data_IF_867147280113
#
_entry.id   IF_867147280113
#
_cell.length_a   1.000
_cell.length_b   1.000
_cell.length_c   1.000
_cell.angle_alpha   90.00
_cell.angle_beta   90.00
_cell.angle_gamma   90.00
#
_symmetry.space_group_name_H-M   'P 1'
#
loop_
_entity.id
_entity.type
_entity.pdbx_description
1 polymer ?
#
# COMPACT_ATOMS: atom_id res chain seq x y z
N UNK A 1 18.04 -19.06 -30.04
CA UNK A 1 16.86 -20.31 -30.20
C UNK A 1 15.72 -19.76 -30.80
N UNK A 2 15.10 -18.62 -30.60
CA UNK A 2 13.82 -17.82 -31.76
C UNK A 2 14.34 -17.61 -33.12
N UNK A 3 15.41 -17.65 -33.37
CA UNK A 3 15.53 -16.85 -34.53
C UNK A 3 16.26 -18.22 -35.49
N UNK A 4 16.52 -19.24 -35.12
CA UNK A 4 16.77 -20.70 -35.25
C UNK A 4 15.36 -21.19 -35.65
N UNK A 5 14.30 -20.96 -34.58
CA UNK A 5 13.02 -21.50 -34.82
C UNK A 5 12.31 -20.96 -36.39
N UNK A 6 12.44 -19.69 -36.50
CA UNK A 6 11.89 -19.19 -37.03
C UNK A 6 12.48 -19.34 -38.57
N UNK A 7 13.86 -19.59 -38.81
CA UNK A 7 14.36 -20.57 -39.98
C UNK A 7 14.11 -21.89 -40.24
N UNK A 8 13.51 -22.65 -39.46
CA UNK A 8 13.24 -23.81 -39.32
C UNK A 8 11.54 -23.83 -39.90
N UNK A 9 10.85 -23.26 -38.88
CA UNK A 9 9.80 -22.94 -39.98
C UNK A 9 9.13 -22.39 -41.37
N UNK A 10 9.91 -21.59 -41.32
CA UNK A 10 9.99 -20.90 -43.24
C UNK A 10 10.69 -22.00 -44.10
N UNK A 11 11.78 -22.54 -43.44
CA UNK A 11 12.75 -23.75 -44.60
C UNK A 11 11.39 -25.04 -44.53
N UNK A 12 11.02 -25.38 -43.54
CA UNK A 12 9.93 -26.70 -43.60
C UNK A 12 9.02 -26.15 -44.44
N UNK A 13 8.25 -25.51 -44.09
CA UNK A 13 6.95 -24.70 -44.80
C UNK A 13 6.90 -24.93 -46.43
N UNK A 14 8.19 -23.94 -46.80
CA UNK A 14 8.31 -23.97 -48.01
C UNK A 14 8.77 -25.15 -48.88
N UNK A 15 9.55 -26.09 -48.45
CA UNK A 15 9.99 -27.34 -48.65
C UNK A 15 8.81 -28.76 -48.96
N UNK A 16 7.29 -28.34 -47.65
CA UNK A 16 6.21 -29.20 -47.63
C UNK A 16 5.23 -28.54 -48.85
N UNK A 17 5.24 -27.56 -49.02
CA UNK A 17 4.73 -26.78 -49.87
C UNK A 17 4.86 -27.21 -51.61
N UNK A 18 6.12 -27.27 -51.96
CA UNK A 18 6.87 -27.87 -53.36
C UNK A 18 6.59 -29.22 -53.24
N UNK A 19 6.99 -29.98 -52.14
CA UNK A 19 6.53 -31.67 -52.36
C UNK A 19 5.08 -31.65 -52.59
N UNK A 20 3.87 -31.17 -52.11
CA UNK A 20 2.68 -31.35 -52.42
C UNK A 20 2.56 -30.88 -53.98
N UNK A 21 2.90 -30.67 -54.99
CA UNK A 21 3.32 -29.97 -56.22
C UNK A 21 3.82 -31.17 -57.08
N UNK A 22 4.80 -31.98 -56.68
CA UNK A 22 6.16 -32.77 -56.92
C UNK A 22 5.42 -34.19 -56.16
N UNK A 23 4.97 -34.77 -56.20
CA UNK A 23 5.12 -36.22 -54.93
C UNK A 23 6.07 -36.83 -55.51
N UNK A 24 7.11 -36.87 -55.21
CA UNK A 24 7.94 -37.88 -56.01
C UNK A 24 8.76 -38.91 -54.72
N UNK A 25 8.89 -37.95 -53.52
CA UNK A 25 9.31 -38.38 -52.24
C UNK A 25 8.71 -38.04 -50.70
N UNK A 26 7.85 -39.26 -50.40
CA UNK A 26 7.14 -39.13 -49.80
C UNK A 26 7.94 -39.29 -48.14
N UNK A 27 8.91 -39.33 -48.02
CA UNK A 27 9.83 -39.57 -47.08
C UNK A 27 10.21 -37.59 -46.19
N UNK A 28 10.68 -37.10 -47.81
CA UNK A 28 11.32 -35.74 -47.69
C UNK A 28 10.02 -34.99 -47.84
N UNK A 29 8.24 -34.82 -47.90
CA UNK A 29 7.40 -34.81 -47.60
C UNK A 29 7.21 -34.79 -46.02
N UNK A 30 6.90 -35.81 -45.49
CA UNK A 30 7.22 -36.62 -43.76
C UNK A 30 8.15 -35.14 -43.12
N UNK A 31 9.35 -35.28 -43.51
CA UNK A 31 10.31 -34.49 -42.69
C UNK A 31 10.33 -33.33 -42.55
N UNK A 32 9.97 -32.76 -43.80
CA UNK A 32 9.86 -31.27 -43.91
C UNK A 32 8.16 -30.69 -43.21
N UNK A 33 7.18 -31.86 -43.06
CA UNK A 33 6.54 -31.82 -42.69
C UNK A 33 6.38 -31.43 -40.92
N UNK A 34 7.18 -32.92 -40.54
CA UNK A 34 7.56 -32.60 -38.74
C UNK A 34 8.66 -31.34 -38.76
N UNK A 35 9.49 -31.23 -39.27
CA UNK A 35 10.35 -29.39 -39.25
C UNK A 35 9.37 -28.66 -39.26
N UNK A 36 8.64 -28.34 -39.57
CA UNK A 36 7.32 -27.43 -40.00
C UNK A 36 6.75 -26.91 -38.57
N UNK A 37 6.09 -28.34 -37.89
CA UNK A 37 5.47 -28.49 -36.89
C UNK A 37 6.51 -28.35 -35.56
N UNK A 38 7.89 -28.71 -35.79
CA UNK A 38 8.71 -28.60 -34.50
C UNK A 38 8.99 -27.00 -34.47
N UNK A 39 8.94 -26.35 -35.41
CA UNK A 39 9.40 -24.94 -35.90
C UNK A 39 8.17 -24.34 -35.04
N UNK A 40 7.25 -24.40 -35.76
CA UNK A 40 5.26 -24.08 -35.29
C UNK A 40 5.44 -23.76 -33.53
N UNK A 41 5.69 -25.35 -33.11
CA UNK A 41 5.88 -25.65 -31.58
C UNK A 41 6.53 -24.88 -30.89
N UNK A 42 7.37 -24.49 -31.51
CA UNK A 42 8.77 -23.78 -30.38
C UNK A 42 8.54 -22.36 -30.68
N UNK A 43 7.94 -22.02 -31.63
CA UNK A 43 7.87 -20.52 -31.82
C UNK A 43 5.76 -20.12 -31.16
N UNK A 44 5.01 -21.02 -30.88
CA UNK A 44 4.51 -20.95 -30.49
C UNK A 44 4.26 -19.95 -28.98
N UNK A 45 3.24 -19.23 -29.20
CA UNK A 45 3.22 -18.42 -27.47
C UNK A 45 2.79 -19.46 -26.24
N UNK A 46 2.62 -20.54 -26.61
CA UNK A 46 1.64 -21.45 -25.52
C UNK A 46 2.76 -21.79 -24.83
N UNK A 47 4.12 -22.21 -25.27
CA UNK A 47 5.23 -21.93 -24.40
C UNK A 47 5.63 -21.46 -22.91
N UNK A 48 5.20 -20.01 -23.30
CA UNK A 48 5.26 -18.84 -22.51
C UNK A 48 4.16 -18.72 -21.80
N UNK A 49 3.45 -19.69 -21.46
CA UNK A 49 2.33 -19.37 -20.05
C UNK A 49 2.99 -19.46 -18.71
N UNK A 50 3.77 -18.51 -18.36
CA UNK A 50 4.12 -18.36 -17.00
C UNK A 50 2.59 -18.21 -16.37
N UNK A 51 3.19 -18.90 -14.74
CA UNK A 51 2.05 -18.75 -14.19
C UNK A 51 1.71 -17.48 -13.06
N UNK A 52 0.35 -17.44 -13.54
CA UNK A 52 0.23 -15.58 -12.33
C UNK A 52 0.98 -16.17 -11.13
N UNK A 53 1.40 -15.21 -10.17
CA UNK A 53 1.70 -15.13 -8.81
C UNK A 53 0.57 -14.58 -7.91
N UNK A 54 0.00 -15.48 -6.96
CA UNK A 54 -0.40 -15.39 -5.97
C UNK A 54 0.05 -15.13 -4.95
N UNK A 55 -0.38 -13.97 -4.20
CA UNK A 55 0.05 -13.10 -2.95
C UNK A 55 -1.12 -12.62 -1.96
N UNK A 56 -0.37 -12.30 -0.72
CA UNK A 56 -1.80 -11.80 0.52
C UNK A 56 -2.60 -10.88 -0.31
N UNK A 57 -3.75 -11.08 0.50
CA UNK A 57 -4.80 -9.95 -0.37
C UNK A 57 -4.23 -8.78 -0.14
N UNK A 58 -4.67 -7.72 -0.47
CA UNK A 58 -4.35 -6.52 -0.54
C UNK A 58 -5.31 -5.39 -0.76
N UNK A 59 -5.57 -4.45 0.92
CA UNK A 59 -6.66 -3.43 0.27
C UNK A 59 -6.21 -1.97 0.64
N UNK A 60 -7.25 -1.01 0.25
CA UNK A 60 -7.24 0.15 0.95
C UNK A 60 -8.12 -0.06 2.04
N UNK A 61 -6.87 0.63 3.23
CA UNK A 61 -7.74 0.51 4.67
C UNK A 61 -7.87 1.68 4.93
N UNK A 62 -7.04 2.81 4.52
CA UNK A 62 -7.59 4.16 4.55
C UNK A 62 -7.55 5.22 3.76
N UNK A 63 -8.37 6.36 3.41
CA UNK A 63 -8.05 7.20 2.30
C UNK A 63 -7.84 8.73 3.46
N UNK A 64 -6.19 9.30 2.93
CA UNK A 64 -6.49 10.47 3.32
C UNK A 64 -7.45 11.73 3.00
N UNK A 65 -6.97 11.59 1.57
CA UNK A 65 -7.89 12.09 0.31
C UNK A 65 -7.80 11.60 -1.16
N UNK A 66 -7.98 12.03 -2.23
CA UNK A 66 -7.96 11.52 -3.52
C UNK A 66 -6.17 10.52 -3.52
N UNK A 67 -5.36 11.48 -3.12
CA UNK A 67 -3.71 10.84 -3.96
C UNK A 67 -3.42 9.55 -2.67
N UNK A 68 -3.73 9.89 -1.52
CA UNK A 68 -2.87 9.73 -0.04
C UNK A 68 -3.90 8.53 0.61
N UNK A 69 -3.21 7.60 0.41
CA UNK A 69 -3.69 6.41 1.24
C UNK A 69 -2.88 5.49 2.20
N UNK A 70 -3.33 4.27 2.75
CA UNK A 70 -2.91 3.12 3.46
C UNK A 70 -3.14 1.84 2.56
N UNK A 71 -2.43 1.34 1.86
CA UNK A 71 -2.77 -0.22 1.80
C UNK A 71 -2.23 -1.25 2.75
N UNK A 72 -3.14 -2.00 3.10
CA UNK A 72 -3.12 -3.51 3.78
C UNK A 72 -2.66 -4.14 2.95
N UNK A 73 -1.43 -5.62 2.96
CA UNK A 73 -1.14 -6.69 2.69
C UNK A 73 -1.37 -7.72 3.61
N UNK A 74 -1.97 -7.79 3.98
CA UNK A 74 -1.96 -9.57 4.59
C UNK A 74 -3.35 -9.87 5.03
N UNK A 75 -4.09 -10.98 6.03
CA UNK A 75 -5.34 -11.71 6.51
C UNK A 75 -6.00 -10.84 7.71
N UNK A 76 -7.02 -11.21 7.56
CA UNK A 76 -7.63 -10.78 8.48
C UNK A 76 -7.49 -9.34 9.39
N UNK A 77 -7.46 -8.60 8.70
CA UNK A 77 -7.05 -7.50 8.67
C UNK A 77 -5.73 -7.19 9.80
N UNK A 78 -4.89 -7.91 9.46
CA UNK A 78 -3.70 -8.04 9.84
C UNK A 78 -2.46 -8.27 9.08
N UNK A 79 -1.30 -7.16 8.86
CA UNK A 79 -0.25 -7.81 8.09
C UNK A 79 1.03 -6.40 7.82
N UNK A 80 1.14 -6.10 6.62
CA UNK A 80 1.98 -5.17 6.27
C UNK A 80 1.50 -3.60 5.78
N UNK A 81 1.33 -2.55 6.39
CA UNK A 81 0.85 -1.50 6.06
C UNK A 81 1.91 -0.79 5.09
N UNK A 82 1.73 0.10 4.14
CA UNK A 82 1.84 0.93 3.42
C UNK A 82 1.34 2.24 3.38
N UNK A 83 1.97 3.36 3.74
CA UNK A 83 1.64 4.74 2.97
C UNK A 83 2.12 4.97 1.86
N UNK A 84 0.69 5.18 1.22
CA UNK A 84 1.18 5.80 -0.52
C UNK A 84 0.52 7.11 -0.79
N UNK A 85 1.44 7.59 -1.59
CA UNK A 85 1.11 9.49 -2.31
C UNK A 85 1.15 8.99 -3.49
N UNK A 86 -0.06 8.99 -4.50
CA UNK A 86 0.71 8.63 -5.64
C UNK A 86 1.03 10.03 -6.39
N UNK A 87 0.47 10.48 -6.09
CA UNK A 87 0.69 12.24 -7.20
C UNK A 87 2.30 12.66 -6.67
N UNK A 88 2.60 12.54 -5.43
CA UNK A 88 4.14 12.81 -5.28
C UNK A 88 5.22 11.76 -5.28
N UNK A 89 4.50 10.60 -5.37
CA UNK A 89 5.05 9.10 -5.94
C UNK A 89 6.09 8.86 -4.74
N UNK A 90 5.64 8.96 -3.55
CA UNK A 90 5.93 8.62 -1.99
C UNK A 90 5.05 7.40 -2.09
N UNK A 91 6.22 6.03 -1.43
CA UNK A 91 5.84 4.55 -0.89
C UNK A 91 6.85 4.25 0.29
N UNK A 92 5.86 4.66 1.43
CA UNK A 92 6.64 3.90 2.68
C UNK A 92 6.18 2.53 3.02
N UNK A 93 6.70 2.22 4.07
CA UNK A 93 6.63 0.59 4.48
C UNK A 93 6.07 1.16 5.92
N UNK A 94 5.19 1.22 6.36
CA UNK A 94 5.17 1.54 8.10
C UNK A 94 5.45 0.32 8.78
N UNK A 95 4.56 -0.60 8.96
CA UNK A 95 4.70 -1.35 9.52
C UNK A 95 5.71 -2.78 8.71
N UNK A 96 6.55 -3.61 9.16
CA UNK A 96 6.97 -4.64 8.57
C UNK A 96 6.42 -5.92 8.42
N UNK A 97 5.33 -6.04 9.69
CA UNK A 97 4.75 -6.91 9.69
C UNK A 97 3.45 -7.11 11.23
N UNK A 98 2.46 -7.43 10.60
CA UNK A 98 1.72 -7.89 12.12
C UNK A 98 0.68 -6.80 12.48
N UNK A 99 0.99 -5.54 11.82
CA UNK A 99 -0.25 -4.35 12.39
C UNK A 99 -1.53 -4.32 11.88
N UNK A 100 -2.18 -4.59 12.79
CA UNK A 100 -3.67 -4.53 12.79
C UNK A 100 -4.19 -3.27 12.79
N UNK A 101 -5.24 -2.77 11.99
CA UNK A 101 -6.36 -2.03 11.92
C UNK A 101 -6.67 -1.27 12.69
N UNK A 102 -6.44 0.30 12.58
CA UNK A 102 -6.98 0.80 14.20
C UNK A 102 -8.80 1.54 13.60
N UNK A 103 -9.50 0.50 14.45
CA UNK A 103 -10.92 0.22 14.03
C UNK A 103 -11.84 1.72 14.78
N UNK A 104 -11.15 2.48 15.47
CA UNK A 104 -11.93 3.33 16.28
C UNK A 104 -11.99 4.74 15.49
N UNK A 105 -12.89 5.60 15.32
CA UNK A 105 -13.04 6.88 14.95
C UNK A 105 -11.38 7.67 14.54
N UNK A 106 -11.30 7.71 13.27
CA UNK A 106 -9.66 8.02 12.39
C UNK A 106 -9.81 9.65 11.62
N UNK A 107 -9.98 10.39 12.08
CA UNK A 107 -10.16 11.69 11.00
C UNK A 107 -8.86 12.45 10.75
N UNK A 108 -8.51 13.05 9.68
CA UNK A 108 -7.20 13.13 8.97
C UNK A 108 -7.46 14.18 8.01
N UNK A 109 -7.86 15.17 8.62
CA UNK A 109 -7.61 16.42 7.41
C UNK A 109 -6.63 17.27 7.19
N UNK A 110 -5.44 16.97 7.94
CA UNK A 110 -4.21 17.75 7.55
C UNK A 110 -2.94 16.90 6.47
N UNK A 111 -2.52 17.94 6.41
CA UNK A 111 -1.87 17.85 4.69
C UNK A 111 -0.11 17.97 4.66
N UNK A 112 0.18 18.46 5.68
CA UNK A 112 1.61 18.61 5.93
C UNK A 112 2.26 17.76 7.03
N UNK A 113 1.28 17.07 8.33
CA UNK A 113 1.44 16.31 8.63
C UNK A 113 0.70 14.94 8.91
N UNK A 114 1.05 13.64 8.20
CA UNK A 114 1.00 12.31 8.25
C UNK A 114 1.10 11.83 9.69
N UNK A 115 -0.35 11.41 10.00
CA UNK A 115 0.17 10.26 11.49
C UNK A 115 -0.74 9.07 11.64
N UNK A 116 -0.30 8.34 11.92
CA UNK A 116 -0.92 6.96 11.64
C UNK A 116 -0.65 5.84 13.08
N UNK A 117 -2.10 5.83 13.62
CA UNK A 117 -2.03 5.01 14.98
C UNK A 117 -1.35 3.59 14.40
N UNK A 118 -1.26 2.78 15.69
CA UNK A 118 -0.98 1.54 15.92
C UNK A 118 -2.53 1.07 16.17
N UNK A 119 -3.34 -0.29 16.27
CA UNK A 119 -4.56 -0.57 16.83
C UNK A 119 -4.96 -0.50 17.91
N UNK A 120 -3.55 -0.11 18.98
CA UNK A 120 -3.77 -0.17 20.30
C UNK A 120 -3.32 1.41 20.84
N UNK A 121 -2.96 1.90 20.13
CA UNK A 121 -2.28 3.55 20.34
C UNK A 121 -0.71 3.56 21.01
N UNK A 122 -0.06 2.38 20.88
CA UNK A 122 1.05 2.13 21.92
C UNK A 122 2.31 2.83 21.32
N UNK A 123 1.76 3.13 19.92
CA UNK A 123 3.15 4.03 19.13
C UNK A 123 1.83 4.33 17.94
N UNK A 124 2.53 5.83 17.67
CA UNK A 124 1.55 6.35 16.65
C UNK A 124 3.14 6.84 15.58
N UNK A 125 2.89 6.56 14.03
CA UNK A 125 3.62 6.93 13.17
C UNK A 125 2.81 8.00 12.58
N UNK A 126 4.56 8.90 12.59
CA UNK A 126 4.46 10.42 11.95
C UNK A 126 5.10 10.93 11.10
N UNK A 127 4.70 11.58 10.09
CA UNK A 127 5.46 11.91 9.25
C UNK A 127 5.32 13.76 8.94
N UNK A 128 6.47 14.60 8.75
CA UNK A 128 6.32 16.15 8.50
C UNK A 128 7.43 16.46 7.08
N UNK A 129 7.50 15.18 6.71
CA UNK A 129 7.99 15.12 5.32
C UNK A 129 7.16 14.52 3.60
N UNK A 130 6.33 14.70 3.96
CA UNK A 130 5.12 14.06 2.98
C UNK A 130 5.07 12.68 2.82
N UNK A 131 5.73 11.81 4.14
CA UNK A 131 5.70 10.64 4.11
C UNK A 131 6.94 9.83 3.60
N UNK A 132 7.86 10.81 3.28
CA UNK A 132 8.86 10.42 3.09
C UNK A 132 10.28 9.41 4.31
N UNK A 133 9.41 9.98 5.23
CA UNK A 133 10.01 9.22 6.41
C UNK A 133 8.68 9.60 7.63
N UNK A 134 9.32 8.52 8.63
CA UNK A 134 7.64 8.44 9.51
C UNK A 134 8.80 7.91 10.79
N UNK A 135 8.30 8.87 12.09
CA UNK A 135 9.17 8.58 13.20
C UNK A 135 7.46 8.39 14.26
N UNK A 136 8.14 7.45 15.08
CA UNK A 136 7.10 6.89 16.11
C UNK A 136 6.65 8.27 17.12
N UNK A 137 5.77 8.36 17.50
CA UNK A 137 6.06 9.21 18.95
C UNK A 137 4.63 8.24 19.87
N UNK A 138 4.57 8.22 21.02
CA UNK A 138 4.07 7.11 21.85
C UNK A 138 3.05 8.65 23.26
N UNK A 139 1.94 7.85 23.76
CA UNK A 139 1.11 8.72 24.40
C UNK A 139 2.47 9.29 26.02
N UNK A 140 2.87 10.23 26.38
CA UNK A 140 3.67 10.78 27.76
C UNK A 140 3.51 9.94 28.52
N UNK A 141 4.86 9.84 29.43
CA UNK A 141 5.30 8.57 30.44
C UNK A 141 4.01 8.32 31.27
N UNK A 142 3.41 7.69 31.83
CA UNK A 142 2.49 7.18 32.44
C UNK A 142 1.24 7.20 32.15
N UNK A 143 0.91 7.61 30.83
CA UNK A 143 -0.13 7.59 30.45
C UNK A 143 -0.46 6.43 29.34
N UNK A 144 -1.18 5.52 29.89
CA UNK A 144 -2.11 4.40 28.93
C UNK A 144 -3.64 4.15 28.65
N UNK A 145 -3.93 4.24 27.25
CA UNK A 145 -5.59 4.13 27.05
C UNK A 145 -5.67 2.99 27.43
N UNK A 146 -5.69 1.28 27.52
CA UNK A 146 -5.98 0.38 28.34
C UNK A 146 -6.39 -0.37 27.12
N UNK A 147 -6.67 -1.20 27.39
CA UNK A 147 -7.40 -2.21 25.93
C UNK A 147 -8.76 -1.98 26.02
N UNK A 148 -9.42 -0.56 26.67
CA UNK A 148 -11.22 -0.43 26.49
C UNK A 148 -11.41 1.06 26.40
N UNK A 149 -10.26 1.68 26.19
CA UNK A 149 -10.61 2.76 25.34
C UNK A 149 -10.97 2.76 23.74
N UNK A 150 -12.30 3.16 23.81
CA UNK A 150 -12.28 3.33 22.26
C UNK A 150 -12.09 4.72 21.82
N UNK A 151 -11.38 5.59 22.02
CA UNK A 151 -10.89 6.54 21.68
C UNK A 151 -11.03 7.67 20.29
N UNK A 152 -11.45 8.56 20.13
CA UNK A 152 -11.19 9.52 18.80
C UNK A 152 -10.02 10.10 18.69
N UNK A 153 -9.69 9.49 17.37
CA UNK A 153 -7.87 9.93 16.86
C UNK A 153 -8.42 10.93 16.13
N UNK A 154 -8.03 12.32 15.86
CA UNK A 154 -8.19 13.42 15.03
C UNK A 154 -6.73 13.97 14.77
N UNK A 155 -6.55 14.58 13.41
CA UNK A 155 -5.28 14.74 13.39
C UNK A 155 -5.65 16.36 12.12
N UNK A 156 -5.44 17.13 13.01
CA UNK A 156 -6.08 18.74 12.25
C UNK A 156 -5.11 19.80 12.90
N UNK A 157 -5.17 20.75 11.99
CA UNK A 157 -4.24 21.79 11.26
C UNK A 157 -3.09 21.28 12.15
N UNK A 158 -2.48 20.22 11.40
CA UNK A 158 -0.77 19.72 11.36
C UNK A 158 -0.67 19.41 12.50
N UNK A 159 -1.68 18.37 13.51
CA UNK A 159 -1.28 18.61 14.72
C UNK A 159 -2.49 17.13 15.37
N UNK A 160 -1.77 16.18 15.94
CA UNK A 160 -2.05 15.36 16.37
C UNK A 160 -3.43 15.01 17.79
N UNK A 161 -4.29 14.92 17.74
CA UNK A 161 -5.24 14.76 19.35
C UNK A 161 -6.28 13.31 19.21
N UNK A 162 -5.52 12.69 20.38
CA UNK A 162 -6.83 11.51 21.00
C UNK A 162 -7.36 12.04 22.05
N UNK A 163 -8.77 12.18 22.22
CA UNK A 163 -9.92 12.01 23.19
C UNK A 163 -10.12 10.64 23.68
N UNK A 164 -9.74 10.66 24.92
CA UNK A 164 -9.95 9.25 25.51
C UNK A 164 -11.95 9.30 26.19
N UNK A 165 -12.39 8.43 26.50
CA UNK A 165 -13.48 8.11 26.58
C UNK A 165 -13.98 8.86 27.75
N UNK A 166 -13.07 9.15 28.62
CA UNK A 166 -13.18 10.05 30.39
C UNK A 166 -13.19 11.23 29.76
N UNK A 167 -12.59 12.12 28.57
CA UNK A 167 -13.18 13.33 28.06
C UNK A 167 -11.65 13.25 28.22
N UNK A 168 -10.50 12.97 28.08
CA UNK A 168 -8.97 13.21 28.43
C UNK A 168 -8.58 13.65 26.76
N UNK A 169 -7.76 14.81 26.84
CA UNK A 169 -7.86 15.27 25.64
C UNK A 169 -6.59 15.20 25.52
N UNK A 170 -5.79 14.14 25.01
CA UNK A 170 -4.05 14.23 24.49
C UNK A 170 -3.81 15.02 22.82
N UNK A 171 -2.35 15.58 23.16
CA UNK A 171 -2.27 16.23 21.56
C UNK A 171 -0.74 16.00 21.44
N UNK A 172 -0.10 16.32 20.16
CA UNK A 172 0.88 15.86 19.96
C UNK A 172 1.75 17.14 20.16
N UNK A 173 2.95 17.36 19.88
CA UNK A 173 3.61 19.54 19.93
C UNK A 173 3.39 19.62 18.76
N UNK A 174 3.32 21.03 18.58
CA UNK A 174 3.54 22.05 17.48
C UNK A 174 4.81 22.81 17.16
N UNK A 175 5.52 22.83 16.14
CA UNK A 175 5.66 21.72 14.87
C UNK A 175 6.01 20.77 15.48
N UNK A 176 5.81 19.59 15.27
CA UNK A 176 6.58 17.97 15.73
C UNK A 176 7.96 18.29 15.22
N UNK A 177 8.78 17.63 16.24
CA UNK A 177 10.20 17.38 15.92
C UNK A 177 11.51 17.62 16.66
N UNK A 178 10.99 19.20 17.65
CA UNK A 178 11.99 20.17 18.31
C UNK A 178 12.18 19.29 19.38
N UNK A 179 11.15 18.49 20.49
CA UNK A 179 11.40 17.61 21.78
C UNK A 179 10.91 16.82 22.29
N UNK A 180 9.53 16.60 22.19
CA UNK A 180 8.62 15.37 22.27
C UNK A 180 8.78 14.39 21.56
N UNK A 181 8.73 13.21 22.64
CA UNK A 181 8.66 12.08 21.69
C UNK A 181 6.86 11.59 22.23
N UNK A 182 6.30 12.44 22.82
CA UNK A 182 4.95 12.02 23.59
C UNK A 182 3.97 12.89 22.88
N UNK A 183 2.86 12.38 22.84
CA UNK A 183 1.11 12.97 23.52
C UNK A 183 1.18 13.30 24.52
N UNK A 184 0.95 14.72 25.33
CA UNK A 184 0.46 15.32 26.38
C UNK A 184 -0.82 15.69 26.17
N UNK A 185 -1.31 15.56 27.90
CA UNK A 185 -2.64 16.25 28.20
C UNK A 185 -2.21 17.37 28.63
N UNK A 186 -3.31 18.43 28.70
CA UNK A 186 -3.34 19.26 29.66
C UNK A 186 -2.62 20.16 30.94
N UNK A 187 -2.70 19.08 31.54
CA UNK A 187 -2.39 18.74 33.13
C UNK A 187 -0.60 18.81 32.64
N UNK A 188 0.03 17.73 31.99
CA UNK A 188 0.97 17.14 32.17
C UNK A 188 1.89 18.33 31.30
N UNK A 189 1.08 19.31 30.42
CA UNK A 189 1.74 19.89 29.24
C UNK A 189 2.08 21.53 30.28
N UNK A 190 1.32 21.89 31.43
CA UNK A 190 1.45 22.67 32.23
C UNK A 190 2.77 22.76 32.82
N UNK A 191 3.78 21.65 33.47
CA UNK A 191 4.68 21.57 33.93
C UNK A 191 5.81 21.61 33.26
N UNK A 192 5.90 21.84 31.62
CA UNK A 192 7.07 22.15 30.81
C UNK A 192 6.56 23.57 30.76
N UNK A 193 7.97 24.61 30.74
CA UNK A 193 7.41 25.66 30.21
C UNK A 193 7.89 25.42 28.27
N UNK A 194 6.62 25.97 27.80
CA UNK A 194 6.41 25.66 26.53
C UNK A 194 5.67 27.11 25.62
N UNK A 195 6.03 27.37 24.48
CA UNK A 195 5.45 28.54 24.01
C UNK A 195 3.73 28.39 23.84
N UNK A 196 3.62 29.70 23.20
CA UNK A 196 2.15 29.86 23.35
C UNK A 196 1.72 29.02 22.04
N UNK A 197 2.26 28.66 20.98
CA UNK A 197 1.89 27.97 20.18
C UNK A 197 1.49 26.27 20.41
N UNK A 198 2.27 25.92 21.53
CA UNK A 198 1.91 24.48 21.93
C UNK A 198 0.58 23.90 22.65
N UNK A 199 0.02 25.20 23.42
CA UNK A 199 -1.13 25.17 24.35
C UNK A 199 -2.51 24.25 24.14
N UNK A 200 -2.74 22.95 24.40
CA UNK A 200 -3.84 22.10 24.17
C UNK A 200 -5.03 22.43 24.37
N UNK A 201 -5.66 23.19 23.31
CA UNK A 201 -7.11 23.23 23.39
C UNK A 201 -7.92 22.49 24.35
N UNK A 202 -9.13 22.85 24.76
CA UNK A 202 -10.47 22.15 25.51
C UNK A 202 -11.07 20.94 24.72
N UNK A 203 -11.16 21.07 23.39
CA UNK A 203 -11.30 20.06 22.60
C UNK A 203 -10.94 20.19 21.31
N UNK A 204 -10.87 18.95 20.59
CA UNK A 204 -10.11 18.84 19.76
C UNK A 204 -10.96 20.08 18.38
N UNK A 205 -10.14 20.61 17.86
CA UNK A 205 -10.99 21.75 16.71
C UNK A 205 -11.56 20.86 15.51
N UNK A 206 -12.72 21.51 15.09
CA UNK A 206 -13.30 21.47 14.60
C UNK A 206 -12.91 20.88 12.81
N UNK A 207 -13.44 19.39 12.32
CA UNK A 207 -12.83 19.51 10.82
C UNK A 207 -12.96 20.27 10.31
N UNK A 208 -12.40 20.64 9.07
CA UNK A 208 -12.23 21.46 7.37
C UNK A 208 -13.70 20.63 7.13
N UNK A 209 -14.42 21.78 6.51
CA UNK A 209 -15.69 20.94 5.64
C UNK A 209 -15.25 20.85 4.16
N UNK A 210 -14.25 21.07 4.07
CA UNK A 210 -13.31 20.62 2.63
C UNK A 210 -13.19 19.42 2.99
N UNK A 211 -12.87 18.56 4.43
CA UNK A 211 -12.55 16.96 4.48
C UNK A 211 -13.05 16.04 3.58
N UNK A 212 -12.09 15.10 2.94
CA UNK A 212 -12.59 14.37 1.83
C UNK A 212 -12.20 12.83 2.06
N UNK A 213 -11.20 13.12 3.08
CA UNK A 213 -10.92 11.32 3.90
C UNK A 213 -11.99 10.81 4.50
N UNK A 214 -11.50 9.41 4.83
CA UNK A 214 -12.49 8.46 5.74
C UNK A 214 -12.54 9.00 7.17
N UNK A 215 -13.33 8.66 7.47
CA UNK A 215 -13.76 8.65 8.96
C UNK A 215 -13.02 7.89 10.08
N UNK A 216 -12.39 6.63 9.70
CA UNK A 216 -11.98 6.04 10.21
C UNK A 216 -11.59 4.27 9.28
N UNK A 217 -10.30 3.89 9.78
CA UNK A 217 -9.74 2.72 9.06
C UNK A 217 -10.85 1.72 8.80
N UNK A 218 -11.24 1.17 7.45
CA UNK A 218 -12.03 -0.06 7.29
C UNK A 218 -11.39 -1.22 6.31
N UNK A 219 -11.92 -2.51 6.93
CA UNK A 219 -11.08 -3.19 6.54
C UNK A 219 -11.81 -4.66 6.32
N UNK A 220 -12.17 -5.28 4.73
CA UNK A 220 -12.40 -6.32 4.38
C UNK A 220 -12.06 -7.95 5.30
N UNK A 221 -12.37 -8.55 6.25
CA UNK A 221 -11.89 -9.62 7.32
C UNK A 221 -11.55 -10.95 5.86
N UNK A 222 -12.56 -10.87 5.41
CA UNK A 222 -12.69 -12.33 4.30
C UNK A 222 -12.49 -11.99 2.85
N UNK A 223 -11.33 -10.49 2.76
CA UNK A 223 -10.65 -10.31 1.16
C UNK A 223 -9.87 -11.21 0.85
N UNK A 224 -9.79 -11.83 -0.21
CA UNK A 224 -9.14 -12.67 -1.46
C UNK A 224 -7.76 -12.63 -1.68
N UNK A 225 -7.16 -13.30 -1.97
CA UNK A 225 -5.90 -13.85 -2.43
C UNK A 225 -5.50 -12.73 -4.22
N UNK A 226 -4.67 -11.68 -4.01
CA UNK A 226 -4.66 -10.98 -4.89
C UNK A 226 -3.23 -11.55 -5.96
N UNK A 227 -3.95 -11.70 -7.26
CA UNK A 227 -3.62 -12.57 -8.31
C UNK A 227 -2.66 -11.09 -9.06
N UNK A 228 -1.42 -11.49 -8.72
CA UNK A 228 -0.23 -10.84 -9.56
C UNK A 228 -0.07 -11.36 -11.21
N UNK A 229 0.53 -9.89 -11.99
CA UNK A 229 0.84 -10.63 -13.38
C UNK A 229 2.01 -10.52 -13.18
N UNK A 230 2.70 -11.63 -13.80
CA UNK A 230 3.94 -12.66 -13.58
C UNK A 230 5.17 -11.43 -14.22
N UNK A 231 5.99 -10.94 -13.61
CA UNK A 231 6.84 -9.84 -14.38
C UNK A 231 6.88 -8.64 -13.33
N UNK A 232 5.99 -8.40 -12.36
CA UNK A 232 5.89 -7.25 -11.65
C UNK A 232 6.24 -7.39 -10.05
N UNK A 233 6.75 -7.17 -9.52
CA UNK A 233 6.64 -6.78 -8.24
C UNK A 233 5.48 -5.88 -8.27
N UNK A 234 4.56 -6.21 -6.35
CA UNK A 234 3.61 -6.18 -5.59
C UNK A 234 3.38 -4.44 -6.31
N UNK A 235 4.50 -3.84 -5.92
CA UNK A 235 4.38 -2.57 -5.82
C UNK A 235 3.72 -2.03 -6.68
N UNK A 236 4.64 -2.31 -7.96
CA UNK A 236 4.22 -2.10 -9.93
C UNK A 236 2.94 -2.31 -9.83
N UNK A 237 2.59 -3.77 -9.69
CA UNK A 237 0.93 -3.89 -9.72
C UNK A 237 -0.03 -3.00 -9.49
N UNK A 238 0.38 -2.87 -7.94
CA UNK A 238 -0.79 -1.99 -7.35
C UNK A 238 -0.82 -0.34 -7.63
N UNK A 239 0.05 -0.20 -8.16
CA UNK A 239 0.64 1.15 -9.13
C UNK A 239 0.08 1.41 -10.01
N UNK A 240 -0.12 0.24 -10.92
CA UNK A 240 -0.68 0.19 -12.42
C UNK A 240 -2.46 -0.24 -12.16
N UNK A 241 -2.74 -0.82 -11.48
CA UNK A 241 -4.32 -0.95 -11.11
C UNK A 241 -4.47 0.56 -10.54
N UNK A 242 -3.97 0.94 -9.97
CA UNK A 242 -5.02 2.66 -9.34
C UNK A 242 -5.18 3.48 -10.38
N UNK A 243 -4.25 3.20 -11.78
CA UNK A 243 -3.91 4.27 -12.87
C UNK A 243 -2.61 5.27 -12.77
N UNK A 244 -1.81 4.74 -11.64
CA UNK A 244 -0.95 5.62 -11.38
C UNK A 244 0.52 4.85 -11.77
N UNK A 245 0.84 3.97 -12.81
CA UNK A 245 2.16 3.77 -13.08
C UNK A 245 1.91 4.33 -14.80
N UNK A 246 2.76 5.25 -15.38
CA UNK A 246 3.15 6.02 -16.60
C UNK A 246 3.87 5.05 -17.22
#
# INVERSE_FOLDING_TARGET
MIVLAFICTLIGGIIFAITLFKPRHKLVQIASYLLFLLGVWAVSPVNNLRQPKVVSPSQVVYRFDENRYLLLTGYRCQGQVYFIDDKEQVYYQLAAHSQRVYTEPYRHPAKNYISVPLADLSAIDTSIDGGRSFKSIELGIGNYLGDHDSPQYDVVNDRAFILAKDGTLFASEQPYGYRGWDMLTKRNQKNKIIGRSQMIPDTIPPIPDDYTGWDKMQCDYDADDTILPDNHPLLEVFQQWLGTAN
#
